data_IF_016313070589
#
_entry.id   IF_016313070589
#
_cell.length_a   1.000
_cell.length_b   1.000
_cell.length_c   1.000
_cell.angle_alpha   90.00
_cell.angle_beta   90.00
_cell.angle_gamma   90.00
#
_symmetry.space_group_name_H-M   'P 1'
#
loop_
_entity.id
_entity.type
_entity.pdbx_description
1 polymer ?
#
# COMPACT_ATOMS: atom_id res chain seq x y z
N UNK A 1 8.03 -33.92 8.57
CA UNK A 1 6.83 -32.91 8.54
C UNK A 1 7.59 -31.40 7.97
N UNK A 2 7.44 -31.24 6.51
CA UNK A 2 7.30 -29.82 6.16
C UNK A 2 6.45 -28.99 6.73
N UNK A 3 6.92 -28.49 8.05
CA UNK A 3 6.18 -27.41 9.37
C UNK A 3 6.78 -26.30 8.04
N UNK A 4 5.84 -25.79 7.20
CA UNK A 4 5.93 -24.42 6.04
C UNK A 4 5.91 -23.28 7.20
N UNK A 5 6.79 -22.54 7.43
CA UNK A 5 6.77 -21.20 8.69
C UNK A 5 5.16 -20.26 8.23
N UNK A 6 4.63 -20.30 9.47
CA UNK A 6 3.36 -19.37 9.11
C UNK A 6 3.54 -18.10 8.84
N UNK A 7 2.85 -17.42 7.38
CA UNK A 7 3.05 -16.38 6.82
C UNK A 7 2.85 -14.77 7.73
N UNK A 8 4.12 -13.94 8.25
CA UNK A 8 3.90 -13.20 8.97
C UNK A 8 3.43 -11.86 8.19
N UNK A 9 3.72 -11.41 7.53
CA UNK A 9 3.15 -10.23 6.44
C UNK A 9 3.17 -10.34 4.98
N UNK A 10 2.53 -9.73 4.39
CA UNK A 10 1.81 -9.38 3.17
C UNK A 10 2.52 -7.99 2.22
N UNK A 11 3.85 -7.71 1.73
CA UNK A 11 4.27 -6.26 1.76
C UNK A 11 4.20 -6.60 -0.06
N UNK A 12 3.81 -5.49 -1.10
CA UNK A 12 4.49 -4.69 -2.04
C UNK A 12 5.57 -3.78 -1.86
N UNK A 13 6.76 -3.05 -2.43
CA UNK A 13 7.54 -2.37 -2.69
C UNK A 13 7.77 -2.19 -4.46
N UNK A 14 7.58 -0.59 -5.01
CA UNK A 14 8.33 -0.37 -6.25
C UNK A 14 9.53 0.72 -5.86
N UNK A 15 10.68 0.71 -7.35
CA UNK A 15 10.92 1.73 -7.45
C UNK A 15 10.33 2.21 -8.56
N UNK A 16 10.08 3.94 -8.36
CA UNK A 16 9.01 4.32 -9.57
C UNK A 16 10.20 4.49 -10.53
N UNK A 17 9.53 4.51 -12.29
CA UNK A 17 10.15 5.17 -13.46
C UNK A 17 10.68 6.55 -13.51
N UNK A 18 10.06 7.48 -12.68
CA UNK A 18 10.51 8.87 -12.24
C UNK A 18 10.25 9.45 -10.59
N UNK A 19 10.84 9.85 -10.01
CA UNK A 19 10.55 10.16 -8.45
C UNK A 19 9.31 10.86 -8.58
N UNK A 20 8.93 10.62 -7.65
CA UNK A 20 8.13 11.26 -6.49
C UNK A 20 8.11 12.09 -6.30
N UNK A 21 7.35 13.20 -6.87
CA UNK A 21 7.88 14.67 -6.30
C UNK A 21 6.67 15.39 -5.71
N UNK A 22 5.24 14.98 -5.75
CA UNK A 22 3.87 15.70 -5.06
C UNK A 22 3.50 14.33 -4.20
N UNK A 23 2.42 14.83 -3.28
CA UNK A 23 1.40 13.90 -2.39
C UNK A 23 0.69 13.07 -4.08
N UNK A 24 0.47 13.85 -4.54
CA UNK A 24 -0.29 12.71 -5.44
C UNK A 24 0.22 11.87 -6.30
N UNK A 25 1.51 12.19 -6.38
CA UNK A 25 2.42 10.77 -7.11
C UNK A 25 2.28 9.72 -5.86
N UNK A 26 2.83 9.98 -4.77
CA UNK A 26 2.75 9.16 -3.66
C UNK A 26 1.95 8.44 -3.32
N UNK A 27 0.69 9.31 -3.31
CA UNK A 27 -1.29 8.09 -3.34
C UNK A 27 -0.93 7.62 -4.65
N UNK A 28 -0.74 7.86 -5.91
CA UNK A 28 -1.04 6.66 -7.05
C UNK A 28 -0.43 5.54 -6.69
N UNK A 29 1.00 5.74 -6.24
CA UNK A 29 1.74 4.58 -6.37
C UNK A 29 1.27 3.57 -4.80
N UNK A 30 0.87 4.49 -4.04
CA UNK A 30 0.43 3.76 -2.35
C UNK A 30 -0.57 2.90 -2.84
N UNK A 31 -1.87 3.55 -3.76
CA UNK A 31 -2.59 2.59 -4.10
C UNK A 31 -2.70 1.60 -5.00
N UNK A 32 -1.81 1.61 -5.67
CA UNK A 32 -1.27 0.53 -6.71
C UNK A 32 -0.52 -0.53 -5.98
N UNK A 33 0.40 -0.26 -5.02
CA UNK A 33 0.75 -1.41 -4.29
C UNK A 33 -0.30 -1.98 -3.11
N UNK A 34 -1.17 -1.25 -2.47
CA UNK A 34 -2.55 -1.39 -1.83
C UNK A 34 -2.97 -2.44 -2.51
N UNK A 35 -3.39 -2.09 -3.61
CA UNK A 35 -3.92 -3.24 -4.38
C UNK A 35 -3.51 -4.80 -4.52
N UNK A 36 -2.41 -4.42 -4.61
CA UNK A 36 -1.60 -5.94 -4.69
C UNK A 36 -1.63 -6.52 -3.53
N UNK A 37 -1.32 -5.62 -2.27
CA UNK A 37 -1.58 -6.20 -1.29
C UNK A 37 -2.82 -7.05 -0.54
N UNK A 38 -3.62 -5.77 -0.78
CA UNK A 38 -5.10 -6.24 -0.22
C UNK A 38 -5.65 -7.51 -1.61
N UNK A 39 -5.62 -7.56 -2.51
CA UNK A 39 -6.02 -9.06 -3.18
C UNK A 39 -4.99 -10.26 -2.71
N UNK A 40 -4.15 -10.22 -2.17
CA UNK A 40 -3.09 -11.04 -1.78
C UNK A 40 -3.50 -11.94 -0.57
N UNK A 41 -3.61 -10.66 0.31
CA UNK A 41 -4.47 -10.73 1.90
C UNK A 41 -5.85 -11.44 1.43
N UNK A 42 -6.95 -11.43 0.64
CA UNK A 42 -7.96 -11.54 0.45
C UNK A 42 -7.62 -13.02 -0.04
N UNK A 43 -6.79 -13.05 -1.39
CA UNK A 43 -6.51 -14.93 -2.29
C UNK A 43 -6.22 -15.60 -0.93
N UNK A 44 -5.48 -15.27 -0.20
CA UNK A 44 -4.89 -15.91 1.16
C UNK A 44 -5.86 -15.89 2.57
N UNK A 45 -6.87 -15.50 2.35
CA UNK A 45 -7.97 -15.47 3.70
C UNK A 45 -7.66 -14.92 4.59
N UNK A 46 -6.46 -13.61 4.73
CA UNK A 46 -6.21 -13.00 5.78
C UNK A 46 -6.47 -11.45 5.57
N UNK A 47 -6.19 -10.80 6.95
CA UNK A 47 -6.14 -9.54 7.28
C UNK A 47 -5.29 -8.92 7.93
N UNK A 48 -4.78 -7.95 7.70
CA UNK A 48 -3.61 -7.24 8.73
C UNK A 48 -4.05 -6.19 9.92
N UNK A 49 -3.82 -6.59 11.14
CA UNK A 49 -4.12 -5.30 11.59
C UNK A 49 -2.83 -4.33 11.93
N UNK A 50 -1.89 -3.86 10.83
CA UNK A 50 -0.54 -3.15 10.99
C UNK A 50 -0.67 -2.88 9.86
N UNK A 51 -0.52 -1.77 9.74
CA UNK A 51 0.15 -1.19 7.71
C UNK A 51 1.38 -0.39 8.37
N UNK A 52 2.36 -1.11 7.53
CA UNK A 52 3.90 -0.06 7.61
C UNK A 52 3.94 0.20 6.16
N UNK A 53 4.82 1.16 6.11
CA UNK A 53 5.17 1.97 4.84
C UNK A 53 6.55 2.01 4.94
N UNK A 54 7.55 1.85 3.45
CA UNK A 54 8.66 1.98 3.83
C UNK A 54 8.85 3.10 2.33
N UNK A 55 9.69 3.89 2.75
CA UNK A 55 10.10 5.14 1.63
C UNK A 55 11.68 5.09 1.63
N UNK A 56 12.18 5.39 0.11
CA UNK A 56 13.66 6.52 -0.13
C UNK A 56 13.49 6.77 -1.07
N UNK A 57 14.11 7.77 -0.60
CA UNK A 57 14.82 9.00 -1.24
C UNK A 57 15.88 8.93 -2.63
N UNK A 58 15.93 10.09 -3.44
CA UNK A 58 16.86 9.77 -4.75
C UNK A 58 18.07 9.97 -4.40
N UNK A 59 18.46 10.39 -2.61
CA UNK A 59 19.81 9.99 -2.42
C UNK A 59 19.82 8.88 -0.95
N UNK A 60 19.16 7.67 -1.13
CA UNK A 60 18.80 6.35 -0.77
C UNK A 60 18.66 6.93 1.10
N UNK A 61 18.12 8.15 1.22
CA UNK A 61 17.47 8.34 2.56
C UNK A 61 16.52 7.06 3.05
N UNK A 62 16.49 6.18 3.89
CA UNK A 62 15.29 5.63 4.16
C UNK A 62 14.87 5.76 5.48
N UNK A 63 13.45 5.30 5.75
CA UNK A 63 12.63 4.92 6.62
C UNK A 63 11.41 3.96 7.00
N UNK A 64 11.20 3.42 7.65
CA UNK A 64 10.11 2.75 7.81
C UNK A 64 9.00 3.12 9.28
N UNK A 65 7.80 3.45 8.56
CA UNK A 65 6.87 3.61 9.91
C UNK A 65 5.59 2.92 9.73
N UNK A 66 4.75 2.08 10.95
CA UNK A 66 3.95 1.17 11.10
C UNK A 66 2.82 2.24 11.93
N UNK A 67 1.24 1.59 11.76
CA UNK A 67 0.10 2.25 12.23
C UNK A 67 -0.65 0.54 12.61
N UNK A 68 -1.27 0.53 13.80
CA UNK A 68 -2.18 -0.21 13.60
C UNK A 68 -3.82 -0.07 13.48
N UNK A 69 -4.33 -0.34 12.55
CA UNK A 69 -5.65 -0.39 12.48
C UNK A 69 -6.84 -0.37 13.72
N UNK A 70 -7.50 0.16 13.25
CA UNK A 70 -8.79 -0.20 14.26
C UNK A 70 -9.35 -1.35 14.61
N UNK A 71 -9.45 -1.69 13.12
CA UNK A 71 -10.15 -3.23 12.83
C UNK A 71 -9.07 -3.59 11.50
N UNK A 72 -8.86 -5.36 11.56
CA UNK A 72 -8.37 -5.70 10.82
C UNK A 72 -8.68 -5.82 9.35
N UNK A 73 -7.80 -5.33 8.83
CA UNK A 73 -8.40 -5.47 7.14
C UNK A 73 -7.52 -6.42 6.41
N UNK A 74 -8.09 -6.06 5.21
CA UNK A 74 -7.89 -6.56 3.41
C UNK A 74 -8.70 -5.61 2.90
N UNK A 75 -9.40 -4.88 2.95
CA UNK A 75 -10.00 -3.57 2.25
C UNK A 75 -8.98 -2.68 1.51
N UNK A 76 -8.66 -2.45 0.23
CA UNK A 76 -7.43 -2.24 -0.74
C UNK A 76 -7.05 -0.18 -0.44
N UNK A 77 -8.50 0.18 0.11
CA UNK A 77 -8.68 1.86 0.35
C UNK A 77 -8.18 1.99 1.79
N UNK A 78 -8.35 1.21 2.72
CA UNK A 78 -8.29 1.20 3.83
C UNK A 78 -6.98 1.29 4.10
N UNK A 79 -5.97 0.26 3.67
CA UNK A 79 -4.57 -0.32 3.96
C UNK A 79 -3.75 1.08 2.96
N UNK A 80 -4.48 1.68 1.96
CA UNK A 80 -3.77 2.47 1.26
C UNK A 80 -4.04 3.98 2.17
N UNK A 81 -4.84 4.20 2.69
CA UNK A 81 -4.93 5.18 3.30
C UNK A 81 -4.08 5.02 4.24
N UNK A 82 -4.16 4.43 5.11
CA UNK A 82 -3.43 4.22 5.96
C UNK A 82 -2.26 4.53 5.82
N UNK A 83 -1.51 4.11 4.96
CA UNK A 83 0.07 3.94 4.29
C UNK A 83 -0.07 5.73 3.91
N UNK A 84 -1.08 6.17 3.29
CA UNK A 84 -0.77 7.90 2.98
C UNK A 84 -0.54 8.55 4.25
N UNK A 85 -1.32 8.64 4.85
CA UNK A 85 -1.46 8.87 6.46
C UNK A 85 0.32 9.16 6.93
N UNK A 86 0.83 7.89 6.99
CA UNK A 86 1.89 7.57 7.85
C UNK A 86 2.80 8.14 6.73
N UNK A 87 2.67 8.24 5.62
CA UNK A 87 3.50 9.46 4.51
C UNK A 87 3.59 10.64 5.11
N UNK A 88 2.11 11.52 5.07
CA UNK A 88 2.02 12.75 5.17
C UNK A 88 2.40 12.99 6.67
N UNK A 89 1.98 12.37 7.49
CA UNK A 89 2.91 12.49 9.19
C UNK A 89 4.38 12.50 9.09
N UNK A 90 4.96 11.79 8.53
CA UNK A 90 6.57 11.73 8.37
C UNK A 90 7.12 12.48 7.34
N UNK A 91 6.51 12.41 6.16
CA UNK A 91 7.35 13.11 5.06
C UNK A 91 6.33 14.38 4.54
N UNK A 92 7.27 15.12 3.71
CA UNK A 92 6.77 16.55 2.78
C UNK A 92 7.33 17.19 1.74
N UNK A 93 7.02 16.62 0.59
CA UNK A 93 8.01 17.03 -0.72
C UNK A 93 7.26 18.26 -1.02
N UNK A 94 8.72 19.09 -1.64
CA UNK A 94 8.96 19.99 -2.33
C UNK A 94 7.53 20.89 -2.89
N UNK A 95 6.93 20.22 -3.59
CA UNK A 95 6.03 20.60 -4.59
C UNK A 95 4.52 20.87 -4.17
N UNK A 96 4.20 20.47 -3.06
CA UNK A 96 3.10 20.40 -2.36
C UNK A 96 2.66 22.08 -1.50
N UNK A 97 4.26 22.57 -1.44
CA UNK A 97 3.80 23.45 -0.63
C UNK A 97 4.80 24.85 -1.35
N UNK A 98 4.51 25.46 -2.36
CA UNK A 98 5.99 26.63 -3.10
C UNK A 98 5.74 27.76 -2.57
N UNK A 99 5.00 28.24 -2.03
CA UNK A 99 5.13 29.58 -0.70
C UNK A 99 6.17 29.54 0.73
N UNK A 100 5.61 28.13 0.89
CA UNK A 100 6.50 27.67 2.18
C UNK A 100 8.09 27.33 1.85
N UNK A 101 7.69 26.45 0.57
CA UNK A 101 9.57 26.00 0.09
C UNK A 101 10.15 27.71 -0.18
N UNK A 102 10.34 28.35 -0.68
CA UNK A 102 10.38 30.06 -0.64
C UNK A 102 11.17 30.32 0.91
N UNK A 103 10.18 30.33 1.85
CA UNK A 103 10.52 30.86 3.05
C UNK A 103 11.73 29.43 3.84
N UNK A 104 11.24 28.56 3.62
CA UNK A 104 11.89 27.35 4.75
C UNK A 104 12.11 26.18 3.76
N UNK A 105 13.23 26.21 2.91
CA UNK A 105 13.74 25.08 2.42
C UNK A 105 14.27 23.93 3.18
N UNK A 106 14.72 24.35 4.10
CA UNK A 106 15.31 23.24 5.56
C UNK A 106 14.08 22.52 5.76
N UNK A 107 12.67 22.43 5.66
CA UNK A 107 11.85 21.28 6.21
C UNK A 107 10.83 21.05 4.82
N UNK A 108 11.17 20.58 3.62
CA UNK A 108 11.24 20.23 2.60
C UNK A 108 12.29 19.12 2.33
N UNK A 109 11.89 17.63 2.29
CA UNK A 109 12.34 16.68 2.13
C UNK A 109 12.78 16.48 0.46
N UNK A 110 13.71 15.48 -0.33
CA UNK A 110 13.92 15.03 -1.23
C UNK A 110 12.73 14.21 -2.48
N UNK A 111 12.83 14.57 -3.51
CA UNK A 111 11.80 13.26 -3.89
C UNK A 111 12.05 12.14 -3.63
N UNK A 112 10.92 11.27 -3.50
CA UNK A 112 11.12 9.70 -2.90
C UNK A 112 11.03 8.97 -4.67
N UNK A 113 12.08 8.19 -4.44
CA UNK A 113 12.50 6.81 -5.73
C UNK A 113 11.97 5.95 -5.27
N UNK A 114 11.55 5.68 -4.36
CA UNK A 114 10.93 4.27 -4.05
C UNK A 114 10.06 4.11 -2.77
N UNK A 115 8.74 3.60 -2.87
CA UNK A 115 7.95 3.21 -1.43
C UNK A 115 7.58 1.96 -1.91
N UNK A 116 7.34 1.53 -0.39
CA UNK A 116 6.81 0.00 0.08
C UNK A 116 5.38 0.13 0.56
N UNK A 117 4.60 -0.96 1.00
CA UNK A 117 3.66 -0.88 1.47
C UNK A 117 3.76 -2.09 2.14
N UNK A 118 3.19 -2.67 3.72
CA UNK A 118 3.45 -3.91 3.80
C UNK A 118 1.80 -4.22 4.95
N UNK A 119 1.05 -5.07 5.00
CA UNK A 119 0.46 -5.37 6.01
C UNK A 119 0.98 -7.04 6.93
N UNK A 120 1.43 -6.41 8.45
CA UNK A 120 1.83 -7.29 9.04
C UNK A 120 0.19 -7.87 10.47
N UNK A 121 0.36 -8.27 11.24
CA UNK A 121 0.22 -8.60 12.11
C UNK A 121 -1.17 -9.65 12.01
N UNK A 122 -1.34 -10.70 11.04
CA UNK A 122 -1.83 -10.64 10.30
C UNK A 122 -3.01 -12.19 10.97
N UNK A 123 -4.38 -11.61 10.37
CA UNK A 123 -5.67 -12.50 11.28
C UNK A 123 -6.23 -13.39 9.96
N UNK A 124 -6.63 -14.45 10.14
CA UNK A 124 -7.90 -15.24 9.24
C UNK A 124 -8.79 -14.65 9.28
N UNK A 125 -9.65 -14.33 8.23
CA UNK A 125 -11.21 -13.83 7.93
C UNK A 125 -11.71 -14.14 9.07
N UNK A 126 -12.00 -15.19 9.66
CA UNK A 126 -12.67 -16.20 10.91
C UNK A 126 -12.28 -15.30 12.19
N UNK A 127 -11.81 -14.30 11.98
CA UNK A 127 -11.36 -13.40 13.39
C UNK A 127 -12.75 -12.94 13.61
N UNK A 128 -13.10 -12.84 14.54
CA UNK A 128 -14.20 -11.72 15.28
C UNK A 128 -13.49 -11.08 15.78
N UNK A 129 -14.07 -9.89 15.59
CA UNK A 129 -13.64 -8.45 16.12
C UNK A 129 -14.44 -7.63 16.26
N UNK A 130 -14.71 -6.92 17.42
CA UNK A 130 -15.71 -6.30 17.88
C UNK A 130 -15.53 -4.69 17.04
N UNK A 131 -16.68 -4.54 16.04
CA UNK A 131 -16.57 -3.37 15.13
C UNK A 131 -16.80 -1.92 16.08
N UNK A 132 -16.03 -1.05 15.91
CA UNK A 132 -16.60 0.26 16.06
C UNK A 132 -17.43 0.89 16.11
N UNK A 133 -18.36 1.00 17.38
CA UNK A 133 -19.66 1.91 17.21
C UNK A 133 -19.81 3.17 16.18
N UNK A 134 -18.60 3.95 15.56
CA UNK A 134 -18.56 4.64 14.71
C UNK A 134 -18.76 4.45 13.34
N UNK A 135 -18.10 2.75 12.79
CA UNK A 135 -17.81 2.33 11.51
C UNK A 135 -19.25 2.06 11.36
N UNK A 136 -19.52 2.60 9.88
CA UNK A 136 -20.52 2.11 8.66
C UNK A 136 -20.31 1.18 8.08
N UNK A 137 -20.89 -0.48 9.20
CA UNK A 137 -20.81 -1.43 8.83
C UNK A 137 -21.08 -1.76 7.04
N UNK A 138 -21.98 -1.25 6.61
CA UNK A 138 -22.93 -1.59 5.35
C UNK A 138 -21.79 -0.64 4.28
N UNK A 139 -21.46 -0.04 4.33
CA UNK A 139 -20.43 1.19 3.52
C UNK A 139 -18.48 0.08 3.74
N UNK A 140 -18.17 -0.51 4.50
CA UNK A 140 -17.28 -1.96 4.62
C UNK A 140 -17.58 -2.66 4.21
N UNK A 141 -18.52 -3.24 4.21
CA UNK A 141 -19.18 -4.66 3.50
C UNK A 141 -19.31 -4.31 2.05
N UNK A 142 -19.83 -3.28 1.15
CA UNK A 142 -19.52 -2.81 -0.26
C UNK A 142 -18.23 -2.67 -0.44
N UNK A 143 -17.00 -2.29 0.28
CA UNK A 143 -15.77 -1.52 -0.03
C UNK A 143 -15.34 -2.75 -0.58
N UNK A 144 -15.58 -3.94 0.78
CA UNK A 144 -14.74 -5.51 0.66
C UNK A 144 -15.97 -5.95 -0.80
N UNK A 145 -17.09 -6.39 -0.71
CA UNK A 145 -17.63 -6.84 -2.17
C UNK A 145 -16.98 -6.21 -4.04
N UNK A 146 -16.87 -5.10 -3.45
CA UNK A 146 -16.34 -4.25 -4.41
C UNK A 146 -14.84 -4.61 -5.07
N UNK A 147 -14.08 -4.56 -4.36
CA UNK A 147 -12.51 -5.08 -4.05
C UNK A 147 -12.31 -6.55 -4.45
N UNK A 148 -13.18 -7.67 -3.99
CA UNK A 148 -13.48 -9.02 -4.29
C UNK A 148 -14.10 -9.25 -5.99
N UNK A 149 -14.95 -8.32 -6.08
CA UNK A 149 -15.10 -8.53 -7.72
C UNK A 149 -14.56 -7.82 -8.70
N UNK A 150 -13.44 -6.94 -8.54
CA UNK A 150 -11.97 -5.83 -9.41
C UNK A 150 -11.38 -7.33 -8.69
N UNK A 151 -10.78 -7.98 -8.20
CA UNK A 151 -10.05 -9.15 -8.13
C UNK A 151 -10.12 -10.41 -9.09
N UNK A 152 -11.75 -10.50 -8.96
CA UNK A 152 -12.42 -11.74 -10.24
C UNK A 152 -12.18 -11.48 -11.26
N UNK A 153 -12.20 -9.88 -11.92
CA UNK A 153 -12.48 -9.65 -13.34
C UNK A 153 -10.97 -9.81 -13.65
N UNK A 154 -10.05 -8.99 -13.18
CA UNK A 154 -8.39 -8.84 -12.61
C UNK A 154 -8.26 -10.03 -13.03
N UNK A 155 -8.37 -11.34 -12.61
CA UNK A 155 -7.85 -12.35 -12.62
C UNK A 155 -8.38 -13.44 -13.65
N UNK A 156 -9.56 -12.48 -14.23
CA UNK A 156 -10.20 -13.27 -16.20
C UNK A 156 -9.63 -12.62 -16.70
N UNK A 157 -9.14 -11.28 -16.66
CA UNK A 157 -8.97 -10.27 -18.07
C UNK A 157 -7.87 -9.65 -18.07
N UNK A 158 -6.72 -9.55 -16.92
CA UNK A 158 -5.44 -8.99 -16.45
C UNK A 158 -5.90 -7.80 -15.40
N UNK A 159 -4.70 -7.45 -15.30
CA UNK A 159 -4.67 -6.59 -13.88
C UNK A 159 -5.41 -5.06 -15.10
N UNK A 160 -5.23 -4.65 -15.68
CA UNK A 160 -5.35 -3.18 -16.26
C UNK A 160 -6.89 -3.07 -16.79
N UNK A 161 -7.74 -4.66 -16.35
CA UNK A 161 -8.80 -4.42 -17.32
C UNK A 161 -9.90 -3.25 -16.36
N UNK A 162 -9.16 -2.97 -15.02
CA UNK A 162 -10.17 -2.53 -14.33
C UNK A 162 -9.20 -1.53 -13.34
N UNK A 163 -9.40 -0.23 -13.31
CA UNK A 163 -8.55 0.57 -12.83
C UNK A 163 -8.75 2.03 -12.30
N UNK A 164 -8.47 2.09 -10.94
CA UNK A 164 -9.11 3.71 -10.18
C UNK A 164 -9.18 4.60 -11.15
N UNK A 165 -9.91 5.62 -11.28
CA UNK A 165 -9.76 7.08 -11.85
C UNK A 165 -8.42 7.90 -11.27
N UNK A 166 -8.18 7.71 -10.11
CA UNK A 166 -6.52 8.07 -9.65
C UNK A 166 -5.53 8.04 -10.66
N UNK A 167 -5.52 6.17 -11.48
CA UNK A 167 -4.77 5.77 -12.06
C UNK A 167 -4.37 6.57 -13.43
N UNK A 168 -5.77 7.48 -13.64
CA UNK A 168 -5.47 7.56 -15.14
C UNK A 168 -5.06 9.45 -14.79
N UNK A 169 -4.59 10.16 -13.64
CA UNK A 169 -3.24 11.44 -13.76
C UNK A 169 -2.33 11.57 -13.88
N UNK A 170 -1.36 10.07 -13.74
CA UNK A 170 -0.35 9.93 -14.02
C UNK A 170 0.07 8.19 -14.88
N UNK A 171 0.67 8.46 -16.35
CA UNK A 171 0.51 7.45 -16.69
C UNK A 171 1.23 6.44 -16.90
N UNK A 172 2.77 7.55 -16.22
CA UNK A 172 4.21 6.49 -16.13
C UNK A 172 4.16 5.91 -15.14
N UNK A 173 3.64 6.48 -13.60
CA UNK A 173 3.76 6.23 -12.73
C UNK A 173 2.78 4.73 -12.52
N UNK A 174 1.46 5.08 -13.03
CA UNK A 174 0.28 4.36 -13.15
C UNK A 174 0.96 2.83 -13.63
N UNK A 175 1.93 2.79 -14.71
CA UNK A 175 2.51 1.80 -14.95
C UNK A 175 3.23 0.67 -14.51
N UNK A 176 3.66 1.26 -13.54
CA UNK A 176 4.32 0.60 -12.17
C UNK A 176 3.77 -0.68 -12.38
N UNK A 177 4.36 -1.78 -12.84
CA UNK A 177 3.51 -2.92 -12.46
C UNK A 177 3.99 -3.63 -11.38
N UNK A 178 3.11 -3.51 -10.20
CA UNK A 178 2.91 -4.24 -9.05
C UNK A 178 2.97 -5.92 -8.97
N UNK A 179 3.01 -6.33 -10.39
CA UNK A 179 3.21 -8.14 -10.23
C UNK A 179 4.32 -8.69 -10.59
N UNK A 180 4.91 -8.26 -11.57
CA UNK A 180 5.98 -8.29 -12.19
C UNK A 180 7.11 -8.33 -10.85
N UNK A 181 7.43 -7.66 -10.14
CA UNK A 181 8.18 -7.81 -9.33
C UNK A 181 7.87 -8.94 -7.83
N UNK A 182 6.83 -9.73 -8.09
CA UNK A 182 6.67 -10.35 -7.04
C UNK A 182 7.74 -11.79 -7.30
N UNK A 183 8.94 -11.56 -7.06
CA UNK A 183 9.80 -12.60 -6.57
C UNK A 183 9.21 -12.81 -5.05
N UNK A 184 8.73 -14.16 -4.95
CA UNK A 184 8.58 -14.48 -3.76
C UNK A 184 10.13 -15.59 -3.82
N UNK A 185 10.92 -14.20 -2.33
CA UNK A 185 11.60 -14.47 -1.80
C UNK A 185 11.47 -16.22 -0.97
N UNK A 186 11.60 -17.26 -1.56
CA UNK A 186 11.49 -18.36 -0.11
C UNK A 186 12.74 -18.34 0.74
N UNK A 187 12.19 -18.05 2.07
CA UNK A 187 12.70 -18.09 3.09
C UNK A 187 13.93 -19.38 3.05
N UNK A 188 15.09 -19.46 2.61
CA UNK A 188 15.99 -20.42 2.75
C UNK A 188 17.21 -20.48 2.01
N UNK A 189 17.57 -19.24 1.13
CA UNK A 189 18.99 -18.91 0.78
C UNK A 189 20.35 -18.41 1.54
N UNK A 190 19.84 -18.64 3.10
CA UNK A 190 21.27 -18.73 3.59
C UNK A 190 20.98 -19.68 4.43
N UNK A 191 21.25 -20.86 4.61
CA UNK A 191 21.85 -21.95 5.39
C UNK A 191 23.42 -21.87 5.37
#
# INVERSE_FOLDING_TARGET
>A
ENTSAPVKSVGNSTTTPRDMETDEDVKIVLYILAESVGARLRENGFRCRTVEISVRDKELFHFSKQVKLQNASNITKEIAEAGYMLYKDNYRLPADDKELKSSRPEFFQKPLRSIGIRGTDLVTDYFWEQLDMFMDPQAREKQMKMDETVDIIRKRFGFYSVQRGLMYRDRILSACDAKSDHTVHPHGYFG
#
